data_IF_485833308413
#
_entry.id   IF_485833308413
#
_cell.length_a   1.000
_cell.length_b   1.000
_cell.length_c   1.000
_cell.angle_alpha   90.00
_cell.angle_beta   90.00
_cell.angle_gamma   90.00
#
_symmetry.space_group_name_H-M   'P 1'
#
loop_
_entity.id
_entity.type
_entity.pdbx_description
1 polymer ?
#
# COMPACT_ATOMS: atom_id res chain seq x y z
N UNK A 1 10.21 20.98 -12.36
CA UNK A 1 9.95 22.44 -12.81
C UNK A 1 9.33 22.65 -11.09
N UNK A 2 10.18 23.87 -10.94
CA UNK A 2 9.44 24.99 -9.51
C UNK A 2 8.87 25.74 -10.34
N UNK A 3 7.44 26.25 -10.52
CA UNK A 3 7.08 27.38 -10.94
C UNK A 3 7.05 28.70 -9.76
N UNK A 4 7.58 29.13 -10.12
CA UNK A 4 7.99 30.36 -9.13
C UNK A 4 6.04 30.82 -8.62
N UNK A 5 6.03 30.95 -7.56
CA UNK A 5 4.22 31.03 -6.99
C UNK A 5 5.33 32.47 -5.65
N UNK A 6 4.59 33.59 -6.30
CA UNK A 6 4.92 34.69 -5.67
C UNK A 6 4.56 34.71 -3.85
N UNK A 7 4.80 35.31 -3.43
CA UNK A 7 4.53 35.11 -1.44
C UNK A 7 3.20 35.47 -1.10
N UNK A 8 2.31 36.48 -1.82
CA UNK A 8 0.91 36.80 -1.89
C UNK A 8 -0.08 35.76 -2.67
N UNK A 9 0.37 35.35 -3.48
CA UNK A 9 -0.23 33.80 -4.26
C UNK A 9 -0.08 32.41 -2.95
N UNK A 10 1.13 32.31 -2.91
CA UNK A 10 1.43 31.55 -1.80
C UNK A 10 0.55 31.17 -0.34
N UNK A 11 -0.06 32.23 -0.15
CA UNK A 11 -0.74 32.22 1.24
C UNK A 11 -2.65 31.69 0.65
N UNK A 12 -2.76 31.67 -0.63
CA UNK A 12 -3.73 31.36 -1.08
C UNK A 12 -3.91 30.04 -1.53
N UNK A 13 -2.69 29.16 -2.23
CA UNK A 13 -2.80 28.44 -2.83
C UNK A 13 -1.70 27.05 -1.86
N UNK A 14 -2.69 25.76 -2.61
CA UNK A 14 -2.25 24.77 -1.49
C UNK A 14 -1.11 23.81 -2.58
N UNK A 15 0.42 24.13 -2.22
CA UNK A 15 1.56 23.21 -3.24
C UNK A 15 1.33 21.73 -2.61
N UNK A 16 0.90 20.87 -3.68
CA UNK A 16 1.34 19.70 -4.00
C UNK A 16 2.43 19.24 -4.64
N UNK A 17 3.55 18.32 -4.28
CA UNK A 17 4.99 17.92 -4.79
C UNK A 17 4.91 16.59 -5.01
N UNK A 18 4.56 16.43 -6.07
CA UNK A 18 4.59 14.37 -6.80
C UNK A 18 6.06 14.42 -6.76
N UNK A 19 7.33 15.17 -5.98
CA UNK A 19 8.33 14.46 -6.45
C UNK A 19 9.07 13.13 -6.17
N UNK A 20 9.22 12.31 -6.71
CA UNK A 20 10.30 11.11 -7.09
C UNK A 20 11.44 11.57 -5.36
N UNK A 21 10.81 10.20 -4.14
CA UNK A 21 11.85 10.22 -2.82
C UNK A 21 12.69 8.98 -3.47
N UNK A 22 13.63 8.79 -2.73
CA UNK A 22 14.55 7.76 -2.39
C UNK A 22 13.92 6.36 -2.26
N UNK A 23 13.10 6.60 -1.36
CA UNK A 23 12.63 5.55 -0.66
C UNK A 23 11.41 4.91 -2.10
N UNK A 24 10.94 5.82 -2.06
CA UNK A 24 9.76 5.85 -3.47
C UNK A 24 10.40 4.84 -4.40
N UNK A 25 11.45 5.34 -5.15
CA UNK A 25 12.20 5.07 -6.15
C UNK A 25 12.74 3.57 -6.03
N UNK A 26 13.42 3.53 -5.05
CA UNK A 26 13.79 2.42 -4.46
C UNK A 26 12.89 1.00 -4.07
N UNK A 27 11.55 1.37 -3.71
CA UNK A 27 10.19 0.18 -3.63
C UNK A 27 9.97 -0.01 -5.24
N UNK A 28 9.82 1.03 -6.18
CA UNK A 28 9.36 0.57 -7.69
C UNK A 28 10.67 0.26 -8.17
N UNK A 29 12.21 0.84 -8.23
CA UNK A 29 13.06 -0.49 -8.61
C UNK A 29 12.92 -2.19 -7.79
N UNK A 30 12.96 -1.70 -6.81
CA UNK A 30 12.61 -3.71 -6.43
C UNK A 30 11.42 -4.32 -6.77
N UNK A 31 10.39 -3.76 -7.07
CA UNK A 31 8.82 -4.08 -7.36
C UNK A 31 9.47 -4.42 -9.01
N UNK A 32 10.02 -3.88 -9.86
CA UNK A 32 10.53 -3.95 -11.46
C UNK A 32 11.35 -5.39 -11.56
N UNK A 33 12.30 -5.56 -10.37
CA UNK A 33 13.38 -6.10 -10.07
C UNK A 33 12.59 -7.70 -9.75
N UNK A 34 11.83 -8.32 -9.04
CA UNK A 34 11.25 -9.27 -8.69
C UNK A 34 10.01 -9.69 -9.79
N UNK A 35 9.68 -9.05 -10.60
CA UNK A 35 8.79 -8.63 -11.27
C UNK A 35 9.74 -9.58 -12.71
N UNK A 36 10.80 -9.01 -13.01
CA UNK A 36 11.88 -9.96 -14.02
C UNK A 36 12.19 -11.21 -13.50
N UNK A 37 12.71 -11.39 -12.05
CA UNK A 37 13.73 -12.50 -11.65
C UNK A 37 12.36 -13.45 -10.84
N UNK A 38 11.56 -13.26 -9.97
CA UNK A 38 10.27 -13.92 -9.56
C UNK A 38 9.18 -13.21 -9.74
N UNK A 39 8.92 -13.75 -11.45
CA UNK A 39 7.32 -13.22 -11.39
C UNK A 39 6.25 -13.75 -10.67
N UNK A 40 6.42 -14.92 -10.16
CA UNK A 40 4.97 -16.03 -9.50
C UNK A 40 5.20 -15.34 -8.11
N UNK A 41 6.44 -14.66 -7.44
CA UNK A 41 6.53 -14.53 -6.35
C UNK A 41 5.53 -12.97 -6.18
N UNK A 42 6.00 -11.82 -6.89
CA UNK A 42 5.06 -10.56 -7.72
C UNK A 42 3.21 -10.93 -7.58
N UNK A 43 3.50 -11.88 -8.21
CA UNK A 43 1.97 -12.74 -8.62
C UNK A 43 1.25 -12.99 -7.04
N UNK A 44 1.89 -13.68 -6.21
CA UNK A 44 1.61 -14.08 -5.15
C UNK A 44 1.16 -13.11 -4.53
N UNK A 45 2.23 -12.29 -4.04
CA UNK A 45 2.15 -11.01 -2.75
C UNK A 45 0.88 -10.42 -3.05
N UNK A 46 0.76 -9.94 -4.74
CA UNK A 46 -0.33 -9.11 -5.37
C UNK A 46 -1.60 -9.90 -5.05
N UNK A 47 -2.20 -11.22 -5.54
CA UNK A 47 -3.20 -11.97 -4.90
C UNK A 47 -3.24 -11.84 -3.60
N UNK A 48 -2.24 -11.79 -2.62
CA UNK A 48 -2.25 -11.71 -1.07
C UNK A 48 -2.48 -10.49 -0.56
N UNK A 49 -2.07 -9.21 -1.31
CA UNK A 49 -2.71 -8.04 -0.67
C UNK A 49 -4.50 -7.41 -1.05
N UNK A 50 -4.80 -8.41 -2.49
CA UNK A 50 -5.80 -8.42 -2.95
C UNK A 50 -7.10 -9.24 -2.36
N UNK A 51 -6.69 -10.59 -1.84
CA UNK A 51 -7.17 -10.91 -0.59
C UNK A 51 -7.59 -10.77 1.19
N UNK A 52 -6.52 -9.79 1.19
CA UNK A 52 -6.27 -9.23 2.68
C UNK A 52 -7.43 -8.02 2.31
N UNK A 53 -6.87 -7.09 1.36
CA UNK A 53 -7.78 -5.92 1.41
C UNK A 53 -9.63 -6.23 1.26
N UNK A 54 -10.00 -6.95 0.87
CA UNK A 54 -11.26 -7.52 0.35
C UNK A 54 -11.86 -8.37 1.52
N UNK A 55 -10.95 -8.85 2.44
CA UNK A 55 -11.25 -9.41 3.79
C UNK A 55 -11.64 -8.08 4.98
N UNK A 56 -10.61 -7.15 4.64
CA UNK A 56 -10.67 -6.00 5.51
C UNK A 56 -11.86 -5.59 5.24
N UNK A 57 -12.30 -4.78 3.96
CA UNK A 57 -13.85 -4.77 3.33
C UNK A 57 -14.28 -5.12 3.89
N UNK A 58 -14.61 -6.22 4.14
CA UNK A 58 -15.76 -7.71 4.83
C UNK A 58 -15.97 -7.59 5.87
N UNK A 59 -14.68 -7.17 6.82
CA UNK A 59 -14.67 -7.18 8.10
C UNK A 59 -15.46 -5.73 8.26
N UNK A 60 -15.17 -4.75 7.97
CA UNK A 60 -15.63 -3.27 8.23
C UNK A 60 -17.75 -3.43 8.04
N UNK A 61 -17.92 -4.26 7.16
CA UNK A 61 -18.89 -4.68 6.65
C UNK A 61 -19.95 -4.86 7.82
N UNK A 62 -19.06 -6.03 8.38
CA UNK A 62 -19.84 -7.24 9.52
C UNK A 62 -19.78 -6.25 10.65
N UNK A 63 -19.25 -5.69 11.42
CA UNK A 63 -19.13 -4.37 12.03
C UNK A 63 -20.25 -3.68 12.25
N UNK A 64 -20.07 -2.82 10.77
CA UNK A 64 -21.74 -1.80 10.29
C UNK A 64 -23.04 -2.64 10.58
N UNK A 65 -22.84 -3.50 9.66
CA UNK A 65 -23.97 -4.35 10.40
C UNK A 65 -24.66 -4.58 11.38
N UNK A 66 -23.63 -5.23 12.18
CA UNK A 66 -23.49 -5.50 13.76
C UNK A 66 -23.64 -4.09 14.37
N UNK A 67 -23.48 -3.00 14.14
CA UNK A 67 -24.09 -1.74 14.73
C UNK A 67 -25.76 -0.99 14.11
N UNK A 68 -25.69 -1.16 13.15
CA UNK A 68 -27.21 -0.91 12.54
C UNK A 68 -28.29 -1.57 13.39
N UNK A 69 -27.41 -3.40 13.33
CA UNK A 69 -28.63 -4.28 13.90
C UNK A 69 -28.66 -4.21 15.85
N UNK A 70 -27.70 -3.49 16.23
CA UNK A 70 -27.93 -3.00 17.81
C UNK A 70 -28.63 -2.14 17.79
N UNK A 71 -28.47 -0.60 16.99
CA UNK A 71 -29.17 0.47 17.02
C UNK A 71 -30.81 0.40 16.42
N UNK A 72 -31.39 -0.68 15.53
CA UNK A 72 -32.38 -0.77 15.15
C UNK A 72 -33.39 -1.73 15.85
N UNK A 73 -32.44 -2.56 16.97
CA UNK A 73 -33.34 -3.66 18.17
C UNK A 73 -34.23 -3.29 18.77
N UNK A 74 -36.01 -3.04 18.72
CA UNK A 74 -36.52 -2.90 19.89
C UNK A 74 -37.08 -3.86 20.61
N UNK A 75 -37.11 -3.66 21.87
CA UNK A 75 -37.47 -4.45 22.74
C UNK A 75 -36.14 -4.97 23.77
N UNK A 76 -36.73 -5.74 24.36
CA UNK A 76 -35.72 -6.65 25.57
C UNK A 76 -34.38 -7.37 24.07
N UNK A 77 -33.78 -6.91 24.07
CA UNK A 77 -32.43 -7.57 23.65
C UNK A 77 -32.46 -8.88 24.04
N UNK A 78 -32.31 -9.43 25.15
CA UNK A 78 -32.17 -10.81 26.04
C UNK A 78 -33.00 -11.95 25.58
N UNK A 79 -34.72 -11.36 24.77
CA UNK A 79 -35.52 -12.29 24.72
C UNK A 79 -35.39 -12.53 23.30
N UNK A 80 -34.66 -11.51 22.19
CA UNK A 80 -35.14 -11.99 21.11
C UNK A 80 -33.52 -12.77 20.34
N UNK A 81 -34.35 -14.17 20.10
CA UNK A 81 -33.35 -15.28 19.82
C UNK A 81 -32.92 -15.25 18.68
N UNK A 82 -33.09 -14.67 17.79
CA UNK A 82 -32.78 -14.06 16.42
C UNK A 82 -31.90 -13.18 16.03
N UNK A 83 -31.97 -12.18 16.95
CA UNK A 83 -30.76 -11.15 17.08
C UNK A 83 -29.92 -11.53 17.83
N UNK A 84 -29.88 -12.26 19.09
CA UNK A 84 -28.13 -13.24 19.98
C UNK A 84 -27.76 -14.54 18.52
N UNK A 85 -29.14 -14.90 17.98
CA UNK A 85 -28.48 -15.88 17.16
C UNK A 85 -27.31 -15.12 15.61
N UNK A 86 -28.21 -14.13 15.31
CA UNK A 86 -27.29 -13.14 14.10
C UNK A 86 -25.75 -12.55 14.65
N UNK A 87 -25.97 -12.24 15.71
CA UNK A 87 -24.46 -11.14 16.49
C UNK A 87 -23.69 -12.67 17.10
N UNK A 88 -24.33 -13.77 17.01
CA UNK A 88 -23.21 -15.06 17.50
C UNK A 88 -22.30 -15.28 15.82
N UNK A 89 -23.48 -15.38 15.53
CA UNK A 89 -22.74 -15.65 13.58
C UNK A 89 -21.71 -14.56 13.01
N UNK A 90 -22.75 -13.35 13.35
CA UNK A 90 -21.09 -12.41 12.88
C UNK A 90 -19.84 -12.47 13.84
N UNK A 91 -19.83 -12.43 15.04
CA UNK A 91 -18.94 -12.76 16.13
C UNK A 91 -18.22 -13.97 15.65
N UNK A 92 -18.30 -14.87 15.34
CA UNK A 92 -18.13 -16.39 14.97
C UNK A 92 -17.26 -16.23 13.20
N UNK A 93 -18.19 -15.07 12.68
CA UNK A 93 -17.35 -14.50 11.15
C UNK A 93 -15.95 -13.87 11.27
N UNK A 94 -16.24 -12.62 12.09
CA UNK A 94 -15.56 -11.55 12.09
C UNK A 94 -13.92 -12.55 12.55
N UNK A 95 -14.31 -13.64 13.88
CA UNK A 95 -13.14 -13.75 14.29
C UNK A 95 -12.29 -14.47 13.23
N UNK A 96 -12.90 -15.55 12.34
CA UNK A 96 -12.07 -16.23 11.23
C UNK A 96 -11.60 -15.49 10.61
N UNK A 97 -11.97 -14.38 9.84
CA UNK A 97 -11.91 -13.08 9.29
C UNK A 97 -10.56 -12.84 9.91
N UNK A 98 -10.08 -12.31 11.14
CA UNK A 98 -9.20 -11.76 12.20
C UNK A 98 -7.93 -13.22 11.74
N UNK A 99 -8.21 -14.09 12.27
CA UNK A 99 -7.39 -15.39 12.09
C UNK A 99 -6.68 -15.63 11.12
N UNK A 100 -7.67 -15.02 9.68
CA UNK A 100 -7.17 -15.23 8.23
C UNK A 100 -6.50 -14.45 7.86
N UNK A 101 -6.58 -12.70 8.50
CA UNK A 101 -5.55 -11.50 8.43
C UNK A 101 -4.72 -11.94 8.93
N UNK A 102 -4.15 -12.59 9.98
CA UNK A 102 -3.00 -12.46 11.12
C UNK A 102 -2.35 -13.49 10.18
N UNK A 103 -2.75 -14.75 9.45
CA UNK A 103 -2.35 -15.77 8.54
C UNK A 103 -2.02 -15.34 7.30
N UNK A 104 -2.08 -14.39 7.03
CA UNK A 104 -2.08 -13.22 5.33
C UNK A 104 -0.74 -12.54 5.98
N UNK A 105 -0.67 -11.87 6.97
CA UNK A 105 0.24 -10.11 7.46
C UNK A 105 1.88 -11.65 8.00
N UNK A 106 1.56 -12.89 8.38
CA UNK A 106 2.73 -13.76 8.68
C UNK A 106 2.89 -14.19 7.32
N UNK A 107 2.11 -14.38 6.32
CA UNK A 107 2.57 -14.73 4.98
C UNK A 107 3.35 -14.13 4.18
N UNK A 108 2.96 -12.25 4.40
CA UNK A 108 3.53 -11.65 3.84
C UNK A 108 5.13 -10.92 4.36
N UNK A 109 5.05 -11.09 5.48
CA UNK A 109 6.39 -10.99 5.88
C UNK A 109 7.37 -11.86 5.76
N UNK A 110 6.80 -13.15 5.03
CA UNK A 110 7.83 -14.24 4.65
C UNK A 110 8.42 -13.82 3.01
N UNK A 111 7.13 -13.45 2.20
CA UNK A 111 7.52 -12.91 1.08
C UNK A 111 8.40 -11.99 0.99
N UNK A 112 8.23 -10.97 2.01
CA UNK A 112 9.37 -9.60 2.12
C UNK A 112 10.23 -9.99 2.18
N UNK A 113 10.38 -10.67 3.19
CA UNK A 113 11.86 -11.27 3.52
C UNK A 113 12.52 -12.22 2.78
N UNK A 114 11.65 -12.81 1.31
CA UNK A 114 12.39 -13.00 0.17
C UNK A 114 12.46 -12.15 -0.94
N UNK A 115 11.82 -11.24 -0.91
CA UNK A 115 12.04 -10.00 -1.75
C UNK A 115 13.15 -9.26 -1.07
N UNK A 116 13.95 -8.96 0.02
CA UNK A 116 14.67 -8.57 0.72
C UNK A 116 16.21 -8.57 -0.32
N UNK A 117 16.43 -10.04 -0.55
CA UNK A 117 17.64 -10.07 -1.12
C UNK A 117 18.08 -9.21 -2.67
N UNK A 118 16.55 -8.50 -3.00
CA UNK A 118 17.14 -7.84 -3.64
C UNK A 118 17.06 -6.38 -4.07
N UNK A 119 16.93 -5.86 -2.67
CA UNK A 119 16.94 -4.69 -1.90
C UNK A 119 18.12 -3.89 -2.36
N UNK A 120 19.58 -4.73 -2.26
CA UNK A 120 20.79 -3.95 -2.30
C UNK A 120 20.86 -3.36 -3.65
N UNK A 121 20.21 -3.75 -5.01
CA UNK A 121 20.48 -3.92 -6.16
C UNK A 121 19.60 -2.51 -6.44
N UNK A 122 18.19 -2.64 -5.48
CA UNK A 122 17.10 -1.43 -5.93
C UNK A 122 17.71 0.06 -5.11
N UNK A 123 18.30 -0.43 -4.12
CA UNK A 123 18.75 0.71 -3.10
C UNK A 123 20.07 1.24 -4.39
N UNK A 124 21.32 0.35 -4.65
CA UNK A 124 22.19 1.40 -5.40
C UNK A 124 21.48 1.58 -7.20
N UNK A 125 20.72 0.73 -7.51
CA UNK A 125 19.78 1.86 -8.59
C UNK A 125 19.52 3.03 -8.16
N UNK A 126 18.81 2.99 -7.07
CA UNK A 126 18.05 4.29 -6.77
C UNK A 126 19.19 6.05 -6.11
N UNK A 127 20.10 5.27 -5.80
CA UNK A 127 21.54 5.63 -5.55
C UNK A 127 22.32 6.48 -7.06
N UNK A 128 21.80 5.91 -7.70
CA UNK A 128 22.58 6.21 -8.99
C UNK A 128 21.83 7.06 -9.68
N UNK A 129 20.18 7.05 -9.97
CA UNK A 129 19.36 7.72 -10.38
C UNK A 129 19.56 9.08 -10.16
N UNK A 130 19.39 9.50 -8.49
CA UNK A 130 19.72 10.45 -8.11
C UNK A 130 21.35 11.32 -8.02
N UNK A 131 22.18 10.69 -8.17
CA UNK A 131 23.48 10.96 -8.58
C UNK A 131 23.04 11.80 -10.04
N UNK A 132 23.15 10.99 -11.31
CA UNK A 132 22.58 11.57 -12.20
C UNK A 132 21.59 12.69 -12.73
N UNK A 133 20.59 12.66 -11.38
CA UNK A 133 19.82 13.66 -11.65
C UNK A 133 20.55 14.87 -10.96
N UNK A 134 20.97 14.85 -10.11
CA UNK A 134 22.70 16.08 -9.91
C UNK A 134 23.17 16.49 -10.96
N UNK A 135 23.44 15.79 -11.99
CA UNK A 135 24.77 16.89 -13.04
C UNK A 135 24.20 17.62 -13.57
N UNK A 136 22.19 17.81 -13.16
CA UNK A 136 22.06 19.11 -13.96
C UNK A 136 22.49 20.25 -13.42
N UNK A 137 23.27 20.67 -11.97
CA UNK A 137 23.35 21.32 -11.14
C UNK A 137 24.91 21.41 -11.67
N UNK A 138 25.78 21.01 -12.70
CA UNK A 138 27.38 20.97 -12.85
C UNK A 138 27.30 21.79 -14.35
N UNK A 139 26.03 21.25 -15.10
CA UNK A 139 25.72 21.50 -16.40
C UNK A 139 24.00 21.71 -16.67
N UNK A 140 23.16 22.45 -17.05
CA UNK A 140 21.61 22.50 -17.14
C UNK A 140 21.60 21.50 -18.33
N UNK A 141 22.18 21.13 -19.52
CA UNK A 141 22.46 20.31 -20.46
C UNK A 141 22.07 19.01 -19.77
N UNK A 142 22.45 18.87 -18.57
CA UNK A 142 22.79 16.82 -18.23
C UNK A 142 21.58 16.66 -17.12
N UNK A 143 20.19 17.05 -17.74
CA UNK A 143 19.35 17.04 -17.89
C UNK A 143 18.44 15.55 -17.87
N UNK A 144 17.90 14.24 -17.39
CA UNK A 144 17.82 12.97 -17.50
C UNK A 144 16.32 12.71 -16.66
N UNK A 145 15.84 12.13 -17.22
CA UNK A 145 14.02 11.56 -16.97
C UNK A 145 14.32 10.27 -16.47
N UNK A 146 13.54 10.19 -15.47
CA UNK A 146 13.24 8.90 -14.98
C UNK A 146 12.73 8.13 -15.58
N UNK A 147 12.05 8.23 -16.75
CA UNK A 147 11.67 7.07 -17.85
C UNK A 147 12.52 6.41 -18.29
N UNK A 148 13.60 7.47 -18.88
CA UNK A 148 14.95 6.99 -19.55
C UNK A 148 15.99 6.23 -18.53
N UNK A 149 15.68 6.24 -17.64
CA UNK A 149 16.48 5.64 -16.30
C UNK A 149 15.81 4.14 -15.95
N UNK A 150 14.59 4.27 -15.94
CA UNK A 150 13.84 3.03 -15.79
C UNK A 150 13.63 2.24 -17.17
N UNK A 151 13.44 2.66 -18.50
CA UNK A 151 13.79 1.89 -19.25
C UNK A 151 15.40 1.45 -19.65
N UNK A 152 16.46 1.84 -19.09
CA UNK A 152 17.63 1.16 -19.17
C UNK A 152 17.57 0.14 -17.98
N UNK A 153 17.19 0.26 -17.30
CA UNK A 153 17.02 -0.82 -15.78
C UNK A 153 16.03 -2.06 -16.37
#
# INVERSE_FOLDING_TARGET
PHPFIPPDASSIVTEVNFTTTGSGLRGQLLALTIQHEKPDLEEQKTKLLQQEEDKKIQLAKLEESLLETLATSQGNILENKDLIESLNQTKASSALIQESLAESHRLQSFLDKERDAYLPLAESASKMYFIISDLSKINNMYRFSLAAFLRLF
#
